data_IF_611270463446
#
_entry.id   IF_611270463446
#
_cell.length_a   1.000
_cell.length_b   1.000
_cell.length_c   1.000
_cell.angle_alpha   90.00
_cell.angle_beta   90.00
_cell.angle_gamma   90.00
#
_symmetry.space_group_name_H-M   'P 1'
#
loop_
_entity.id
_entity.type
_entity.pdbx_description
1 polymer ?
#
# COMPACT_ATOMS: atom_id res chain seq x y z
N UNK A 1 15.38 -5.32 12.50
CA UNK A 1 14.49 -4.31 12.02
C UNK A 1 13.98 -3.59 12.00
N UNK A 2 13.04 -2.46 12.78
CA UNK A 2 12.18 -2.00 12.63
C UNK A 2 11.62 -0.84 12.14
N UNK A 3 10.72 -0.99 11.14
CA UNK A 3 9.96 0.30 10.66
C UNK A 3 9.04 0.97 11.38
N UNK A 4 9.15 2.50 11.37
CA UNK A 4 8.36 3.10 12.22
C UNK A 4 7.86 4.50 11.68
N UNK A 5 6.40 4.69 11.37
CA UNK A 5 5.96 5.70 10.52
C UNK A 5 5.25 6.70 12.00
N UNK A 6 5.07 7.76 12.07
CA UNK A 6 4.47 8.75 13.24
C UNK A 6 3.11 8.62 12.33
N UNK A 7 1.97 8.27 12.56
CA UNK A 7 0.58 8.63 12.50
C UNK A 7 0.11 10.01 13.04
N UNK A 8 -1.37 9.77 13.42
CA UNK A 8 -2.09 10.42 14.70
C UNK A 8 -2.50 10.47 15.72
N UNK A 9 -1.52 9.17 16.31
CA UNK A 9 -2.32 9.13 17.82
C UNK A 9 -2.88 8.01 17.58
N UNK A 10 -3.98 8.13 18.37
CA UNK A 10 -5.36 7.04 18.54
C UNK A 10 -6.22 7.23 17.30
N UNK A 11 -6.35 5.47 16.96
CA UNK A 11 -7.30 5.78 15.28
C UNK A 11 -8.71 6.70 16.04
N UNK A 12 -9.15 7.05 15.15
CA UNK A 12 -10.98 7.73 14.82
C UNK A 12 -11.67 6.25 14.21
N UNK A 13 -13.05 6.34 14.04
CA UNK A 13 -13.90 5.78 13.50
C UNK A 13 -13.82 6.20 11.94
N UNK A 14 -13.68 5.47 10.92
CA UNK A 14 -13.98 5.93 9.68
C UNK A 14 -15.04 5.26 8.65
N UNK A 15 -16.34 5.61 8.44
CA UNK A 15 -17.44 5.20 7.81
C UNK A 15 -17.46 5.89 6.18
N UNK A 16 -15.97 5.85 5.76
CA UNK A 16 -16.32 6.35 4.41
C UNK A 16 -16.41 5.46 2.86
N UNK A 17 -16.36 4.04 3.56
CA UNK A 17 -16.28 3.27 2.80
C UNK A 17 -17.27 1.72 2.73
N UNK A 18 -17.43 1.34 1.96
CA UNK A 18 -18.67 0.21 2.37
C UNK A 18 -17.99 -0.85 3.78
N UNK A 19 -16.59 -0.83 3.45
CA UNK A 19 -16.24 -1.37 5.58
C UNK A 19 -15.94 -0.35 6.16
N UNK A 20 -16.37 0.11 7.32
CA UNK A 20 -15.92 0.77 8.19
C UNK A 20 -14.93 0.51 8.78
N UNK A 21 -13.48 1.20 9.15
CA UNK A 21 -11.93 1.04 9.60
C UNK A 21 -12.48 1.89 10.73
N UNK A 22 -11.27 1.92 11.64
CA UNK A 22 -10.55 2.50 12.50
C UNK A 22 -9.24 3.42 12.18
N UNK A 23 -8.91 4.26 11.52
CA UNK A 23 -8.00 5.33 10.85
C UNK A 23 -6.96 6.13 12.09
N UNK A 24 -5.58 6.10 11.84
CA UNK A 24 -5.01 6.89 12.07
C UNK A 24 -4.26 7.66 11.04
N UNK A 25 -4.49 8.66 10.74
CA UNK A 25 -4.13 9.54 9.36
C UNK A 25 -2.73 10.65 9.80
N UNK A 26 -2.12 10.83 9.16
CA UNK A 26 -1.09 12.32 9.59
C UNK A 26 -1.17 12.74 7.84
N UNK A 27 -2.02 13.48 7.49
CA UNK A 27 -1.80 13.94 5.94
C UNK A 27 -1.05 14.86 6.03
N UNK A 28 0.15 15.62 6.72
CA UNK A 28 0.86 16.04 6.91
C UNK A 28 2.07 15.58 6.21
N UNK A 29 2.48 14.58 6.55
CA UNK A 29 3.13 13.04 6.39
C UNK A 29 2.83 12.58 5.34
N UNK A 30 1.15 12.48 4.77
CA UNK A 30 1.38 11.69 3.72
C UNK A 30 1.00 9.85 4.38
N UNK A 31 0.87 9.77 5.44
CA UNK A 31 0.93 8.22 6.44
C UNK A 31 -0.79 7.74 7.07
N UNK A 32 -1.41 6.68 6.65
CA UNK A 32 -2.01 5.89 7.55
C UNK A 32 -2.12 5.35 7.77
N UNK A 33 -2.48 4.80 9.17
CA UNK A 33 -2.61 3.38 9.31
C UNK A 33 -3.87 3.38 10.07
N UNK A 34 -4.38 2.49 9.22
CA UNK A 34 -5.69 1.77 9.43
C UNK A 34 -6.09 0.50 9.63
N UNK A 35 -7.28 -0.31 10.56
CA UNK A 35 -7.78 -1.40 10.64
C UNK A 35 -9.13 -1.65 10.16
N UNK A 36 -9.65 -2.53 9.94
CA UNK A 36 -10.67 -3.28 8.97
C UNK A 36 -10.96 -4.50 9.48
N UNK A 37 -12.01 -5.23 9.49
CA UNK A 37 -13.07 -6.25 9.07
C UNK A 37 -13.20 -6.77 8.12
N UNK A 38 -12.59 -8.27 7.27
CA UNK A 38 -12.99 -8.39 6.20
C UNK A 38 -14.38 -8.85 5.84
N UNK A 39 -15.32 -8.53 5.23
CA UNK A 39 -16.54 -9.12 4.70
C UNK A 39 -16.90 -10.18 3.67
N UNK A 40 -15.66 -10.67 2.92
CA UNK A 40 -15.56 -11.54 2.65
C UNK A 40 -16.10 -11.53 0.79
N UNK A 41 -15.97 -10.22 0.46
CA UNK A 41 -16.83 -9.74 -0.68
C UNK A 41 -15.65 -9.11 -1.20
N UNK A 42 -15.65 -8.68 -2.86
CA UNK A 42 -14.61 -8.38 -3.82
C UNK A 42 -15.15 -6.96 -4.00
N UNK A 43 -14.39 -6.07 -4.76
CA UNK A 43 -14.57 -4.59 -4.75
C UNK A 43 -15.12 -4.21 -3.91
N UNK A 44 -14.40 -4.07 -2.42
CA UNK A 44 -15.40 -3.22 -1.42
C UNK A 44 -14.29 -2.15 -1.18
N UNK A 45 -15.04 -0.88 -1.02
CA UNK A 45 -13.93 0.00 -0.40
C UNK A 45 -14.13 0.31 0.90
N UNK A 46 -12.47 1.12 1.31
CA UNK A 46 -12.24 0.88 2.53
C UNK A 46 -12.04 2.28 2.91
N UNK A 47 -12.11 3.25 3.54
CA UNK A 47 -11.35 4.69 4.22
C UNK A 47 -10.56 4.87 4.58
N UNK A 48 -9.24 5.78 4.20
CA UNK A 48 -8.15 5.95 4.90
C UNK A 48 -7.57 7.08 5.18
N UNK A 49 -8.38 7.51 5.27
CA UNK A 49 -8.28 9.26 6.33
C UNK A 49 -7.73 10.15 5.62
N UNK A 50 -6.20 10.28 4.66
CA UNK A 50 -5.41 11.29 3.74
C UNK A 50 -6.26 11.92 3.13
N UNK A 51 -7.34 12.07 2.66
CA UNK A 51 -8.00 13.21 2.35
C UNK A 51 -7.62 13.48 0.74
N UNK A 52 -6.55 12.34 -0.05
CA UNK A 52 -6.10 12.38 -0.73
C UNK A 52 -5.24 11.19 -1.25
N UNK A 53 -5.73 10.98 -2.79
CA UNK A 53 -4.84 9.55 -3.30
C UNK A 53 -4.04 9.36 -3.02
N UNK A 54 -3.85 8.10 -2.16
CA UNK A 54 -2.47 7.25 -1.80
C UNK A 54 -1.55 6.65 -3.46
N UNK A 55 -0.53 6.52 -3.20
CA UNK A 55 0.42 6.04 -4.30
C UNK A 55 0.54 4.56 -4.06
N UNK A 56 0.52 4.30 -3.08
CA UNK A 56 0.87 2.93 -1.98
C UNK A 56 0.19 2.52 -1.14
N UNK A 57 -0.09 1.04 -0.99
CA UNK A 57 -1.10 0.21 0.10
C UNK A 57 -0.22 -0.91 0.34
N UNK A 58 -0.33 -0.94 1.96
CA UNK A 58 0.60 -2.25 2.36
C UNK A 58 -0.47 -2.90 3.46
N UNK A 59 -0.82 -4.10 3.04
CA UNK A 59 -2.18 -4.85 3.84
C UNK A 59 -1.49 -6.08 4.22
N UNK A 60 -2.17 -6.32 5.79
CA UNK A 60 -1.78 -7.81 6.56
C UNK A 60 -2.61 -7.83 7.47
N UNK A 61 -3.01 -9.37 6.72
CA UNK A 61 -4.03 -10.13 8.03
C UNK A 61 -3.45 -10.42 8.99
N UNK A 62 -4.06 -9.82 10.03
CA UNK A 62 -3.58 -10.14 11.10
C UNK A 62 -4.08 -11.75 12.00
N UNK A 63 -5.54 -12.12 11.01
CA UNK A 63 -6.42 -13.17 12.00
C UNK A 63 -7.05 -14.02 10.70
N UNK A 64 -6.80 -15.06 10.27
CA UNK A 64 -7.32 -15.99 9.72
C UNK A 64 -6.27 -16.53 8.65
N UNK A 65 -5.22 -16.65 8.86
CA UNK A 65 -4.55 -17.35 8.07
C UNK A 65 -2.65 -16.83 8.19
N UNK A 66 -2.10 -17.43 7.43
CA UNK A 66 -0.69 -17.10 7.56
C UNK A 66 -0.49 -16.21 6.25
N UNK A 67 -0.74 -15.57 5.83
CA UNK A 67 -0.91 -14.49 4.73
C UNK A 67 0.06 -13.74 4.95
N UNK A 68 0.45 -13.55 3.17
CA UNK A 68 1.55 -12.39 3.12
C UNK A 68 1.79 -10.92 3.21
N UNK A 69 2.70 -9.92 3.51
CA UNK A 69 2.22 -8.99 3.33
C UNK A 69 2.01 -8.22 2.11
N UNK A 70 1.33 -8.21 1.83
CA UNK A 70 0.48 -7.67 0.00
C UNK A 70 1.09 -5.76 -0.24
N UNK A 71 1.62 -5.42 -1.19
CA UNK A 71 2.35 -4.20 -1.70
C UNK A 71 1.23 -3.72 -2.70
N UNK A 72 0.74 -3.15 -3.06
CA UNK A 72 0.24 -2.19 -4.28
C UNK A 72 0.48 -0.99 -4.51
N UNK A 73 1.08 -0.84 -5.58
CA UNK A 73 1.54 0.39 -6.17
C UNK A 73 1.13 1.22 -7.31
N UNK A 74 0.34 2.52 -7.15
CA UNK A 74 -0.02 3.18 -8.24
C UNK A 74 1.26 4.18 -8.81
N UNK A 75 1.80 3.26 -9.84
CA UNK A 75 3.36 3.98 -10.59
C UNK A 75 2.88 5.17 -11.57
N UNK A 76 1.66 4.68 -12.31
CA UNK A 76 1.31 5.26 -13.65
C UNK A 76 -0.09 6.64 -13.04
N UNK A 77 -0.02 6.91 -11.73
CA UNK A 77 -0.28 8.14 -11.03
C UNK A 77 -2.19 8.41 -11.31
N UNK A 78 -2.93 7.12 -12.39
CA UNK A 78 -3.78 7.25 -12.85
C UNK A 78 -5.42 6.60 -11.65
N UNK A 79 -4.92 6.59 -10.68
CA UNK A 79 -5.79 5.72 -9.39
C UNK A 79 -5.94 4.12 -9.21
N UNK A 80 -5.06 3.88 -10.01
CA UNK A 80 -5.40 2.06 -9.97
C UNK A 80 -3.59 1.88 -9.47
N UNK A 81 -3.83 0.72 -8.98
CA UNK A 81 -2.32 -0.02 -8.90
C UNK A 81 -2.02 -0.45 -9.97
N UNK A 82 -0.66 -0.50 -10.51
CA UNK A 82 -0.08 -1.44 -11.71
C UNK A 82 0.92 -1.97 -10.70
N UNK A 83 1.30 -1.98 -10.15
CA UNK A 83 2.18 -3.00 -9.43
C UNK A 83 1.91 -4.01 -7.75
N UNK A 84 1.82 -5.29 -8.44
CA UNK A 84 1.39 -5.74 -6.79
C UNK A 84 2.52 -6.58 -6.39
N UNK A 85 3.14 -6.49 -5.14
CA UNK A 85 4.34 -7.33 -4.81
C UNK A 85 4.05 -7.86 -3.66
N UNK A 86 4.61 -9.20 -2.79
CA UNK A 86 4.51 -9.33 -1.59
C UNK A 86 5.92 -9.34 -1.21
N UNK A 87 5.82 -8.83 -0.18
CA UNK A 87 7.23 -7.89 0.87
C UNK A 87 7.75 -9.10 1.40
N UNK A 88 7.19 -10.33 1.81
CA UNK A 88 7.67 -11.66 2.52
C UNK A 88 8.37 -12.67 1.45
N UNK A 89 8.20 -12.12 0.01
CA UNK A 89 8.36 -13.74 -0.41
C UNK A 89 9.18 -12.63 -1.57
N UNK A 90 9.80 -14.05 -2.64
CA UNK A 90 10.95 -13.77 -4.16
C UNK A 90 10.08 -12.82 -5.20
N UNK A 91 8.72 -13.39 -4.98
CA UNK A 91 7.67 -13.50 -6.62
C UNK A 91 7.86 -11.89 -7.24
N UNK A 92 7.70 -12.14 -7.93
CA UNK A 92 7.66 -11.19 -9.27
C UNK A 92 6.20 -10.42 -8.96
N UNK A 93 5.96 -9.47 -9.60
CA UNK A 93 4.48 -8.73 -10.10
C UNK A 93 3.84 -9.86 -10.08
N UNK A 94 2.63 -9.72 -9.19
CA UNK A 94 2.00 -10.87 -8.52
C UNK A 94 0.09 -10.63 -9.38
N UNK A 95 0.22 -11.29 -10.66
CA UNK A 95 -1.62 -11.46 -11.07
C UNK A 95 -2.16 -9.99 -11.16
N UNK A 96 -3.25 -10.13 -11.27
CA UNK A 96 -4.01 -9.01 -12.44
C UNK A 96 -4.85 -8.48 -10.98
N UNK A 97 -4.90 -8.42 -9.95
CA UNK A 97 -5.88 -8.08 -8.40
C UNK A 97 -5.06 -7.21 -7.90
N UNK A 98 -5.58 -5.66 -8.78
CA UNK A 98 -5.20 -4.26 -8.02
C UNK A 98 -6.39 -3.51 -7.69
N UNK A 99 -5.80 -2.59 -6.17
CA UNK A 99 -6.48 -1.98 -6.05
C UNK A 99 -6.67 -1.02 -6.96
N UNK A 100 -7.67 -0.08 -6.25
CA UNK A 100 -8.39 1.31 -6.74
C UNK A 100 -8.01 2.32 -6.03
N UNK A 101 -7.46 3.71 -5.66
CA UNK A 101 -6.95 4.48 -5.01
C UNK A 101 -8.26 5.67 -5.01
N UNK A 102 -8.81 6.24 -4.14
CA UNK A 102 -9.55 7.61 -4.59
C UNK A 102 -9.19 8.40 -3.33
N UNK A 103 -9.64 9.60 -3.04
CA UNK A 103 -8.81 10.63 -2.20
C UNK A 103 -9.27 9.79 -0.97
N UNK A 104 -10.51 9.77 -0.88
CA UNK A 104 -10.90 9.14 1.07
C UNK A 104 -10.94 7.57 1.26
N UNK A 105 -10.83 6.64 0.22
CA UNK A 105 -10.56 5.34 -0.23
C UNK A 105 -10.38 4.42 -0.95
N UNK A 106 -10.05 3.29 -0.61
CA UNK A 106 -9.23 2.51 -1.84
C UNK A 106 -10.52 1.28 -1.63
N UNK A 107 -10.52 0.86 -2.92
CA UNK A 107 -11.48 -0.22 -3.45
C UNK A 107 -10.65 -1.43 -3.38
N UNK A 108 -10.43 -2.49 -2.70
CA UNK A 108 -10.13 -4.02 -2.97
C UNK A 108 -10.43 -4.64 -4.71
N UNK A 109 -9.43 -5.75 -4.93
CA UNK A 109 -9.79 -6.40 -5.70
C UNK A 109 -11.01 -6.86 -6.05
N UNK A 110 -11.43 -7.36 -7.05
CA UNK A 110 -12.70 -7.82 -7.20
C UNK A 110 -13.02 -9.45 -6.99
N UNK A 111 -11.54 -9.84 -6.63
CA UNK A 111 -11.48 -11.11 -6.23
C UNK A 111 -11.62 -11.14 -4.89
N UNK A 112 -12.64 -11.81 -3.94
CA UNK A 112 -12.21 -12.96 -2.48
C UNK A 112 -11.34 -13.38 -2.02
N UNK A 113 -10.19 -12.88 -1.29
CA UNK A 113 -9.19 -13.50 -0.98
C UNK A 113 -8.58 -13.26 0.47
N UNK A 114 -8.24 -13.87 1.28
CA UNK A 114 -7.55 -14.02 2.26
C UNK A 114 -6.83 -12.73 2.78
N UNK A 115 -5.80 -12.50 1.65
CA UNK A 115 -4.61 -11.66 2.43
C UNK A 115 -5.04 -10.18 2.62
N UNK A 116 -6.31 -10.26 2.07
CA UNK A 116 -6.88 -8.29 2.33
C UNK A 116 -8.25 -8.43 2.34
N UNK A 117 -9.29 -9.54 1.79
CA UNK A 117 -10.78 -9.33 2.56
C UNK A 117 -11.52 -10.53 2.85
N UNK A 118 -10.53 -11.20 3.27
CA UNK A 118 -11.54 -13.10 3.67
C UNK A 118 -12.71 -12.18 4.85
N UNK A 119 -13.57 -13.17 4.79
CA UNK A 119 -14.76 -13.42 5.56
C UNK A 119 -14.82 -12.75 6.90
N UNK A 120 -13.54 -13.59 7.80
CA UNK A 120 -13.57 -13.69 9.13
C UNK A 120 -12.01 -13.12 9.43
N UNK A 121 -11.92 -12.17 8.71
CA UNK A 121 -9.75 -11.76 8.52
C UNK A 121 -9.97 -10.19 9.11
N UNK A 122 -8.90 -10.15 9.93
CA UNK A 122 -8.86 -8.28 10.59
C UNK A 122 -7.60 -8.10 10.17
N UNK A 123 -7.71 -7.26 9.33
CA UNK A 123 -6.55 -6.81 8.90
C UNK A 123 -5.82 -5.15 9.33
N UNK A 124 -4.54 -5.15 9.27
CA UNK A 124 -3.61 -3.67 9.28
C UNK A 124 -3.57 -3.59 7.84
N UNK A 125 -3.43 -1.87 7.46
CA UNK A 125 -3.36 -1.34 6.16
C UNK A 125 -2.42 -0.21 6.40
N UNK A 126 -1.38 0.05 5.76
CA UNK A 126 -0.85 1.56 5.77
C UNK A 126 -0.63 1.89 4.47
N UNK A 127 -1.74 3.22 4.31
CA UNK A 127 -1.57 3.81 3.01
C UNK A 127 -0.33 5.01 3.12
N UNK A 128 0.18 5.36 1.76
CA UNK A 128 1.14 6.55 1.70
C UNK A 128 0.48 7.41 0.57
N UNK A 129 0.64 8.72 0.39
CA UNK A 129 0.38 9.20 -0.31
C UNK A 129 1.72 10.20 -0.45
N UNK A 130 2.31 10.82 -2.00
CA UNK A 130 3.42 11.34 -2.29
C UNK A 130 3.51 12.78 -1.34
N UNK A 131 4.24 13.36 -0.76
CA UNK A 131 4.46 14.67 -0.45
C UNK A 131 5.98 15.44 -0.76
N UNK A 132 5.73 15.58 -1.62
CA UNK A 132 6.67 16.64 -2.07
C UNK A 132 7.73 16.96 -0.94
N UNK A 133 9.38 16.94 -1.47
CA UNK A 133 10.11 17.10 -0.74
C UNK A 133 10.37 16.04 0.49
N UNK A 134 9.65 15.32 1.30
CA UNK A 134 9.37 14.30 2.17
C UNK A 134 9.21 13.14 1.41
N UNK A 135 8.70 12.54 0.11
CA UNK A 135 8.24 10.93 0.12
C UNK A 135 8.02 10.59 -0.90
N UNK A 136 8.78 9.68 -2.19
CA UNK A 136 8.73 9.39 -3.28
C UNK A 136 8.38 8.35 -3.12
N UNK A 137 7.66 7.25 -4.00
CA UNK A 137 7.12 6.23 -4.92
C UNK A 137 7.58 6.18 -6.18
N UNK A 138 8.18 4.95 -6.78
CA UNK A 138 7.82 4.79 -8.24
C UNK A 138 8.47 3.22 -8.31
N UNK A 139 8.98 3.31 -9.73
CA UNK A 139 9.50 2.18 -10.35
C UNK A 139 10.29 2.48 -11.45
N UNK A 140 11.56 1.94 -11.55
CA UNK A 140 12.63 1.88 -12.48
C UNK A 140 13.24 0.76 -13.35
N UNK A 141 14.02 1.00 -14.30
CA UNK A 141 14.49 -0.17 -15.05
C UNK A 141 16.08 -0.15 -14.70
N UNK A 142 16.59 -1.27 -14.71
CA UNK A 142 18.09 -1.43 -13.95
C UNK A 142 18.64 -1.42 -15.26
N UNK A 143 19.77 -0.62 -15.44
CA UNK A 143 20.33 -0.54 -16.86
C UNK A 143 21.31 -2.23 -17.11
N UNK A 144 21.45 -3.23 -16.10
CA UNK A 144 22.06 -4.03 -16.07
C UNK A 144 23.82 -4.08 -16.10
N UNK A 145 23.94 -3.19 -15.60
CA UNK A 145 25.26 -2.90 -15.54
C UNK A 145 26.12 -2.34 -13.76
N UNK A 146 27.03 -3.28 -13.94
CA UNK A 146 27.37 -2.96 -12.56
C UNK A 146 27.82 -1.42 -11.60
N UNK A 147 28.22 -1.22 -12.88
CA UNK A 147 28.82 0.29 -13.04
C UNK A 147 28.03 1.62 -13.11
N UNK A 148 27.21 1.55 -13.92
CA UNK A 148 26.35 2.33 -14.65
C UNK A 148 24.96 2.12 -14.25
N UNK A 149 24.50 2.04 -13.10
CA UNK A 149 23.49 2.42 -12.12
C UNK A 149 22.17 3.72 -12.96
N UNK A 150 20.38 3.68 -12.86
CA UNK A 150 19.45 4.57 -13.51
C UNK A 150 19.87 5.46 -12.38
N UNK A 151 20.31 7.55 -12.29
CA UNK A 151 19.59 7.94 -10.96
C UNK A 151 18.67 8.22 -11.06
N UNK A 152 18.12 7.89 -9.76
CA UNK A 152 16.72 8.33 -9.36
C UNK A 152 16.25 9.65 -8.85
N UNK A 153 15.81 10.65 -9.07
CA UNK A 153 15.67 12.20 -8.51
C UNK A 153 14.72 11.86 -7.91
N UNK A 154 15.20 12.04 -6.56
CA UNK A 154 13.82 12.41 -5.96
C UNK A 154 12.77 12.96 -5.27
N UNK A 155 13.95 14.41 -5.13
CA UNK A 155 13.52 15.64 -5.01
C UNK A 155 13.88 16.12 -3.71
N UNK A 156 14.81 15.24 -2.67
CA UNK A 156 15.25 15.58 -1.31
C UNK A 156 16.33 14.73 -1.20
N UNK A 157 16.76 14.77 0.08
CA UNK A 157 17.82 13.39 0.68
C UNK A 157 16.79 12.76 1.42
N UNK A 158 17.01 11.33 0.97
CA UNK A 158 16.52 10.45 1.38
C UNK A 158 17.17 9.73 2.91
N UNK A 159 16.40 9.63 3.75
CA UNK A 159 16.79 9.21 4.71
C UNK A 159 16.53 7.57 5.08
N UNK A 160 15.50 6.86 4.20
CA UNK A 160 15.12 5.87 4.20
C UNK A 160 14.63 5.00 2.89
N UNK A 161 15.06 4.28 2.43
CA UNK A 161 14.92 3.57 0.45
C UNK A 161 14.18 1.86 0.68
N UNK A 162 13.87 1.99 0.33
CA UNK A 162 13.07 0.54 0.17
C UNK A 162 13.00 -0.02 -1.35
N UNK A 163 14.00 -1.04 -1.60
CA UNK A 163 14.04 -1.45 -3.07
C UNK A 163 13.51 -2.79 -2.86
N UNK A 164 12.61 -2.74 -4.13
CA UNK A 164 12.06 -4.92 -4.52
C UNK A 164 12.09 -4.53 -5.60
N UNK A 165 12.50 -5.96 -6.42
CA UNK A 165 12.37 -5.91 -7.35
C UNK A 165 11.03 -6.72 -7.79
N UNK A 166 10.58 -6.50 -9.44
CA UNK A 166 9.03 -6.60 -9.30
C UNK A 166 9.07 -7.57 -10.86
N UNK A 167 10.04 -7.46 -11.58
CA UNK A 167 10.15 -8.37 -12.71
C UNK A 167 10.43 -9.58 -13.08
N UNK A 168 11.14 -10.09 -12.21
CA UNK A 168 11.52 -11.73 -11.64
C UNK A 168 11.53 -12.24 -10.23
N UNK A 169 11.71 -13.35 -10.34
CA UNK A 169 11.60 -14.25 -9.05
C UNK A 169 12.88 -14.76 -9.12
N UNK A 170 13.81 -14.60 -7.86
CA UNK A 170 14.90 -14.84 -6.72
C UNK A 170 14.96 -16.01 -6.72
#
# INVERSE_FOLDING_TARGET
VAWNWKANGAGSANTDGDINSTVSANTTSGVSILKYSGNGTGSQSIGHGLGTKPTVLIVKCRTGGAESWVWWQDTSGNGTADQRLLLSGTQANYGNNFVTFQNTTFTTPSTNDTAWNGGSGTYVAYAFAEKKGFSKFGKYDATGTSNDGPFIYTGFSPAFVVLKRFNSTE
#
